data_IF_546145399686
#
_entry.id   IF_546145399686
#
_cell.length_a   1.000
_cell.length_b   1.000
_cell.length_c   1.000
_cell.angle_alpha   90.00
_cell.angle_beta   90.00
_cell.angle_gamma   90.00
#
_symmetry.space_group_name_H-M   'P 1'
#
loop_
_entity.id
_entity.type
_entity.pdbx_description
1 polymer ?
#
# COMPACT_ATOMS: atom_id res chain seq x y z
N UNK A 1 5.21 8.70 -12.29
CA UNK A 1 6.36 8.74 -13.54
C UNK A 1 8.07 8.39 -12.98
N UNK A 2 8.08 9.16 -11.83
CA UNK A 2 9.47 8.63 -11.19
C UNK A 2 9.58 7.51 -10.60
N UNK A 3 8.29 7.11 -9.73
CA UNK A 3 8.07 6.09 -8.98
C UNK A 3 7.32 4.45 -9.98
N UNK A 4 7.27 5.04 -10.77
CA UNK A 4 6.72 4.56 -11.85
C UNK A 4 8.06 3.38 -12.69
N UNK A 5 9.10 4.52 -13.12
CA UNK A 5 10.49 4.15 -13.94
C UNK A 5 10.90 3.47 -12.46
N UNK A 6 11.03 3.13 -11.43
CA UNK A 6 11.32 2.98 -10.20
C UNK A 6 12.74 3.21 -9.47
N UNK A 7 12.33 4.70 -9.60
CA UNK A 7 13.41 5.79 -9.32
C UNK A 7 12.97 5.89 -7.79
N UNK A 8 12.86 4.87 -7.22
CA UNK A 8 12.20 5.07 -5.80
C UNK A 8 12.83 6.38 -4.78
N UNK A 9 14.02 6.77 -4.70
CA UNK A 9 15.03 7.40 -4.39
C UNK A 9 14.43 8.91 -4.44
N UNK A 10 14.35 9.35 -5.90
CA UNK A 10 14.07 10.34 -6.25
C UNK A 10 12.50 10.33 -5.70
N UNK A 11 11.81 9.68 -6.28
CA UNK A 11 9.99 9.38 -5.82
C UNK A 11 10.61 10.40 -3.62
N UNK A 12 10.41 9.46 -3.27
CA UNK A 12 10.77 10.01 -1.85
C UNK A 12 10.94 11.45 -1.46
N UNK A 13 12.23 11.73 -2.18
CA UNK A 13 12.60 13.65 -2.14
C UNK A 13 11.60 14.18 -2.51
N UNK A 14 10.78 13.33 -3.70
CA UNK A 14 9.51 14.43 -4.28
C UNK A 14 8.56 14.83 -3.14
N UNK A 15 8.32 13.45 -2.59
CA UNK A 15 7.46 13.30 -1.69
C UNK A 15 7.74 14.30 -0.38
N UNK A 16 8.66 14.38 -0.08
CA UNK A 16 9.01 15.01 1.41
C UNK A 16 9.08 16.28 1.00
N UNK A 17 9.45 16.73 -0.57
CA UNK A 17 8.97 18.39 -0.81
C UNK A 17 7.64 18.48 -0.93
N UNK A 18 6.45 17.49 -1.13
CA UNK A 18 5.10 17.59 -1.04
C UNK A 18 4.44 17.68 0.75
N UNK A 19 5.46 17.03 1.46
CA UNK A 19 5.12 17.11 2.65
C UNK A 19 5.88 18.50 3.30
N UNK A 20 6.83 19.13 3.10
CA UNK A 20 7.53 20.57 3.46
C UNK A 20 6.44 21.69 2.98
N UNK A 21 5.61 21.89 1.94
CA UNK A 21 5.02 22.65 1.19
C UNK A 21 3.56 22.15 2.17
N UNK A 22 2.68 20.90 2.40
CA UNK A 22 1.75 20.85 3.24
C UNK A 22 1.67 20.97 4.81
N UNK A 23 3.07 21.17 5.27
CA UNK A 23 3.77 21.54 6.32
C UNK A 23 3.48 23.20 6.45
N UNK A 24 3.75 23.91 5.50
CA UNK A 24 3.66 25.57 5.06
C UNK A 24 2.46 25.59 5.21
N UNK A 25 1.44 25.32 4.48
CA UNK A 25 0.06 25.05 4.01
C UNK A 25 -0.86 25.10 5.79
N UNK A 26 -0.10 24.21 6.29
CA UNK A 26 -0.50 23.92 8.21
C UNK A 26 -1.36 22.62 7.86
N UNK A 27 -1.34 21.63 7.24
CA UNK A 27 -1.85 21.18 7.24
C UNK A 27 -1.67 19.86 8.17
N UNK A 28 -0.59 19.86 9.19
CA UNK A 28 0.03 18.94 10.27
C UNK A 28 -0.83 19.49 11.62
N UNK A 29 -1.18 20.59 11.34
CA UNK A 29 -1.52 21.35 12.90
C UNK A 29 -2.81 22.04 12.57
N UNK A 30 -4.28 21.17 12.00
CA UNK A 30 -5.29 21.36 11.88
C UNK A 30 -5.78 21.63 13.33
N UNK A 31 -5.63 20.13 14.04
CA UNK A 31 -6.58 20.26 15.74
C UNK A 31 -5.36 20.66 16.34
N UNK A 32 -4.13 21.14 16.38
CA UNK A 32 -3.64 21.09 17.72
C UNK A 32 -3.45 23.01 17.91
N UNK A 33 -3.18 23.22 19.42
CA UNK A 33 -3.18 24.59 19.83
C UNK A 33 -2.61 25.48 19.13
N UNK A 34 -2.99 26.64 18.95
CA UNK A 34 -2.11 27.01 18.26
C UNK A 34 -0.53 27.81 19.20
N UNK A 35 -0.52 27.47 20.57
CA UNK A 35 0.35 27.93 21.51
C UNK A 35 1.48 26.95 21.37
N UNK A 36 2.40 27.05 20.79
CA UNK A 36 4.14 26.46 20.66
C UNK A 36 4.39 26.56 21.79
N UNK A 37 5.35 25.63 22.68
CA UNK A 37 6.59 25.79 22.96
C UNK A 37 7.29 26.88 22.48
N UNK A 38 8.13 27.79 22.77
CA UNK A 38 9.01 28.57 22.01
C UNK A 38 8.81 29.39 20.97
N UNK A 39 8.36 30.74 20.75
CA UNK A 39 8.97 31.34 20.99
C UNK A 39 9.38 32.04 19.67
N UNK A 40 9.35 30.94 17.95
CA UNK A 40 9.15 31.05 17.07
C UNK A 40 8.41 31.67 16.26
N UNK A 41 8.38 32.83 15.38
CA UNK A 41 7.12 33.28 14.59
C UNK A 41 7.38 32.63 13.33
N UNK A 42 6.09 31.77 13.47
CA UNK A 42 5.68 30.93 12.20
C UNK A 42 5.07 32.18 11.67
N UNK A 43 5.15 32.56 10.56
CA UNK A 43 4.34 33.65 10.28
C UNK A 43 2.70 33.49 10.22
N UNK A 44 2.44 34.14 11.18
CA UNK A 44 0.67 34.32 11.65
C UNK A 44 -0.11 33.80 10.88
N UNK A 45 -0.67 32.31 10.79
CA UNK A 45 -1.62 31.57 10.12
C UNK A 45 -3.15 32.38 10.55
N UNK A 46 -2.97 33.74 9.46
CA UNK A 46 -4.37 34.29 9.58
C UNK A 46 -5.59 33.51 9.26
N UNK A 47 -5.25 32.51 8.21
CA UNK A 47 -6.00 31.93 8.06
C UNK A 47 -6.76 30.65 8.31
N UNK A 48 -6.17 30.16 9.65
CA UNK A 48 -6.54 29.14 10.52
C UNK A 48 -7.63 29.48 11.19
N UNK A 49 -8.26 30.62 11.43
CA UNK A 49 -9.60 30.73 12.23
C UNK A 49 -10.55 31.40 11.45
N UNK A 50 -10.33 31.38 10.22
CA UNK A 50 -11.36 31.59 9.07
C UNK A 50 -11.89 30.25 8.66
N UNK A 51 -11.10 29.13 8.45
CA UNK A 51 -11.34 28.09 7.98
C UNK A 51 -13.01 27.46 8.26
N UNK A 52 -13.82 27.22 7.32
CA UNK A 52 -15.25 26.58 7.48
C UNK A 52 -14.95 24.74 8.04
N UNK A 53 -15.70 24.21 8.99
CA UNK A 53 -15.41 22.67 9.01
C UNK A 53 -15.29 21.99 7.90
N UNK A 54 -15.97 22.31 6.87
CA UNK A 54 -15.61 21.53 5.56
C UNK A 54 -14.47 21.79 5.27
N UNK A 55 -13.70 22.49 5.22
CA UNK A 55 -12.45 23.15 4.32
C UNK A 55 -11.65 22.64 5.23
N UNK A 56 -11.52 22.48 6.73
CA UNK A 56 -10.39 21.79 7.43
C UNK A 56 -10.77 20.25 7.80
N UNK A 57 -12.38 19.69 7.35
CA UNK A 57 -12.31 17.93 7.42
C UNK A 57 -11.36 17.56 5.93
N UNK A 58 -11.57 18.27 4.64
CA UNK A 58 -11.07 17.95 3.43
C UNK A 58 -9.16 17.95 3.64
N UNK A 59 -8.11 19.33 4.48
CA UNK A 59 -7.68 19.01 5.12
C UNK A 59 -6.94 17.55 5.59
N UNK A 60 -8.02 17.29 6.91
CA UNK A 60 -7.65 16.14 7.40
C UNK A 60 -7.40 14.81 6.34
N UNK A 61 -8.55 14.86 5.69
CA UNK A 61 -8.34 13.71 4.42
C UNK A 61 -6.86 13.77 3.46
N UNK A 62 -6.32 14.96 2.77
CA UNK A 62 -5.42 15.12 2.45
C UNK A 62 -3.88 14.96 2.88
N UNK A 63 -4.00 15.37 4.38
CA UNK A 63 -3.14 15.30 5.29
C UNK A 63 -3.01 13.41 5.41
N UNK A 64 -3.74 12.36 5.63
CA UNK A 64 -3.81 11.35 5.91
C UNK A 64 -4.04 10.47 4.58
N UNK A 65 -4.04 11.35 3.54
CA UNK A 65 -3.09 10.05 2.38
C UNK A 65 -1.78 10.80 2.22
N UNK A 66 -1.56 11.36 2.76
CA UNK A 66 0.35 12.09 2.85
C UNK A 66 0.71 11.00 4.07
N UNK A 67 0.28 10.65 5.29
CA UNK A 67 0.62 9.76 5.93
C UNK A 67 0.47 8.28 5.69
N UNK A 68 -0.08 8.11 5.41
CA UNK A 68 -0.42 6.68 4.14
C UNK A 68 0.60 6.48 3.20
N UNK A 69 1.11 7.53 2.68
CA UNK A 69 2.32 7.37 1.71
C UNK A 69 3.61 7.62 2.29
N UNK A 70 3.72 8.24 3.30
CA UNK A 70 4.85 8.07 4.43
C UNK A 70 5.36 6.85 4.91
N UNK A 71 4.08 6.43 5.53
CA UNK A 71 3.86 4.62 6.04
C UNK A 71 4.44 3.75 4.28
N UNK A 72 3.60 4.10 3.26
CA UNK A 72 4.01 2.92 2.03
C UNK A 72 5.94 2.92 1.93
N UNK A 73 6.36 4.32 2.12
CA UNK A 73 7.74 4.33 1.47
C UNK A 73 8.78 3.72 3.11
N UNK A 74 8.52 3.85 3.68
CA UNK A 74 8.99 2.94 5.38
C UNK A 74 8.74 1.54 4.66
N UNK A 75 7.69 1.36 5.11
CA UNK A 75 7.36 -0.45 4.64
C UNK A 75 7.90 -0.96 3.85
N UNK A 76 8.06 -0.07 2.46
CA UNK A 76 7.85 -1.35 1.55
C UNK A 76 9.66 -0.87 0.96
N UNK A 77 10.27 0.34 1.43
CA UNK A 77 11.36 0.86 0.96
C UNK A 77 13.13 0.76 1.87
N UNK A 78 12.40 0.81 3.43
CA UNK A 78 13.07 1.08 4.72
C UNK A 78 13.15 2.62 4.44
N UNK A 79 12.77 3.67 3.96
CA UNK A 79 12.96 5.10 3.69
C UNK A 79 12.87 5.13 5.77
N UNK A 80 13.42 6.42 5.98
CA UNK A 80 13.23 7.50 7.22
C UNK A 80 11.88 7.96 7.33
N UNK A 81 11.48 7.90 8.45
CA UNK A 81 9.96 8.68 8.03
C UNK A 81 10.10 10.08 8.13
N UNK A 82 9.31 11.11 7.16
CA UNK A 82 9.28 12.40 7.03
C UNK A 82 7.94 12.71 7.97
N UNK A 83 6.83 12.14 8.63
CA UNK A 83 5.81 12.30 9.43
C UNK A 83 6.59 11.84 10.43
N UNK A 84 7.41 12.02 11.20
CA UNK A 84 7.71 11.14 12.82
C UNK A 84 6.00 11.55 13.88
N UNK A 85 6.41 10.46 14.58
CA UNK A 85 5.37 10.72 15.38
C UNK A 85 5.39 12.01 16.56
N UNK A 86 4.05 12.79 17.17
CA UNK A 86 4.30 13.94 17.34
C UNK A 86 4.84 15.18 16.86
N UNK A 87 5.11 14.70 15.42
CA UNK A 87 5.41 16.41 14.53
C UNK A 87 4.00 16.53 13.99
N UNK A 88 2.81 16.37 14.05
CA UNK A 88 1.44 16.71 13.59
C UNK A 88 0.68 16.12 14.78
N UNK A 89 -0.65 17.01 14.71
CA UNK A 89 -1.88 17.34 15.16
C UNK A 89 -2.86 17.46 14.31
N UNK A 90 -3.62 16.43 13.87
CA UNK A 90 -4.19 16.06 12.52
C UNK A 90 -5.34 14.73 13.51
N UNK A 91 -6.85 15.10 13.45
CA UNK A 91 -7.78 13.81 13.72
C UNK A 91 -8.20 13.36 12.72
N UNK A 92 -8.83 12.38 12.66
CA UNK A 92 -9.29 11.27 11.78
C UNK A 92 -10.96 11.90 11.71
N UNK A 93 -10.49 12.40 9.90
CA UNK A 93 -11.83 13.00 9.48
C UNK A 93 -13.08 12.53 9.41
N UNK A 94 -14.10 13.49 9.23
CA UNK A 94 -15.05 13.40 9.06
C UNK A 94 -15.31 12.07 7.68
N UNK A 95 -16.11 11.13 7.49
CA UNK A 95 -16.04 10.75 5.62
C UNK A 95 -16.80 11.39 4.98
N UNK A 96 -17.75 12.31 5.54
CA UNK A 96 -18.31 13.29 4.25
C UNK A 96 -17.15 14.01 3.69
N UNK A 97 -16.26 14.01 2.84
CA UNK A 97 -15.38 14.54 2.14
C UNK A 97 -15.51 16.07 2.30
N UNK A 98 -17.03 16.26 1.70
CA UNK A 98 -17.97 17.63 1.73
C UNK A 98 -18.92 18.37 2.15
N UNK A 99 -18.73 17.03 3.57
CA UNK A 99 -20.08 17.26 4.78
C UNK A 99 -21.18 17.06 3.69
N UNK A 100 -21.33 16.32 2.10
CA UNK A 100 -22.80 15.72 1.82
C UNK A 100 -22.12 14.43 2.14
N UNK A 101 -23.40 13.60 2.48
CA UNK A 101 -24.09 12.37 2.61
C UNK A 101 -24.40 11.96 1.38
N UNK A 102 -23.96 11.39 0.48
CA UNK A 102 -24.97 11.03 -0.92
C UNK A 102 -24.28 9.66 -0.98
N UNK A 103 -25.24 8.48 -1.86
CA UNK A 103 -24.86 6.87 -1.93
C UNK A 103 -23.90 7.09 -2.88
N UNK A 104 -23.61 8.31 -4.53
CA UNK A 104 -22.41 8.58 -5.09
C UNK A 104 -21.13 8.27 -4.75
N UNK A 105 -20.68 8.53 -3.09
CA UNK A 105 -19.88 8.98 -2.78
C UNK A 105 -19.46 7.82 -1.48
N UNK A 106 -20.38 7.00 -1.42
CA UNK A 106 -19.66 5.73 -0.33
C UNK A 106 -19.06 4.91 -0.48
N UNK A 107 -18.27 4.70 -2.07
CA UNK A 107 -17.37 3.62 -2.19
C UNK A 107 -15.81 4.68 -1.82
N UNK A 108 -15.68 5.72 -1.66
CA UNK A 108 -14.92 6.97 -1.66
C UNK A 108 -14.69 7.43 -0.23
N UNK A 109 -15.40 7.28 0.71
CA UNK A 109 -15.77 6.75 2.12
C UNK A 109 -15.16 5.99 2.68
N UNK A 110 -15.89 4.61 2.22
CA UNK A 110 -15.41 3.26 2.46
C UNK A 110 -14.02 3.26 2.09
N UNK A 111 -13.35 3.30 1.12
CA UNK A 111 -12.21 3.33 0.36
C UNK A 111 -11.31 4.26 1.99
N UNK A 112 -11.47 5.29 2.21
CA UNK A 112 -10.89 6.16 2.90
C UNK A 112 -10.81 5.60 4.23
N UNK A 113 -11.68 5.34 5.06
CA UNK A 113 -11.96 4.79 6.40
C UNK A 113 -11.34 3.20 6.28
N UNK A 114 -11.25 2.39 5.76
CA UNK A 114 -10.33 1.16 5.44
C UNK A 114 -8.83 1.12 5.14
N UNK A 115 -8.72 2.46 4.37
CA UNK A 115 -7.25 2.42 4.24
C UNK A 115 -6.83 3.81 5.27
N UNK A 116 -7.47 3.97 6.20
CA UNK A 116 -6.84 4.58 7.51
C UNK A 116 -7.07 3.95 8.79
N UNK A 117 -7.56 2.85 8.70
CA UNK A 117 -7.73 1.69 9.58
C UNK A 117 -6.29 0.89 9.15
N UNK A 118 -6.12 1.07 8.06
CA UNK A 118 -4.78 0.13 7.13
C UNK A 118 -3.53 0.74 7.81
N UNK A 119 -3.69 1.68 7.96
CA UNK A 119 -2.44 3.04 7.80
C UNK A 119 -2.39 3.11 9.27
N UNK A 120 -3.50 3.26 10.32
CA UNK A 120 -3.03 2.50 11.53
C UNK A 120 -2.32 1.92 12.14
N UNK A 121 -2.86 0.36 11.27
CA UNK A 121 -1.86 -1.28 11.84
C UNK A 121 -0.60 -0.74 11.04
N UNK A 122 -0.57 -0.14 10.34
CA UNK A 122 1.13 0.03 9.77
C UNK A 122 1.98 0.94 10.42
N UNK A 123 1.26 1.99 10.92
CA UNK A 123 1.84 3.08 11.94
C UNK A 123 2.36 2.29 13.42
N UNK A 124 1.45 1.07 14.25
CA UNK A 124 1.56 0.16 14.73
C UNK A 124 2.88 -0.72 14.85
N UNK A 125 2.81 -0.79 13.69
CA UNK A 125 3.64 -1.78 13.40
C UNK A 125 5.17 -0.90 12.87
N UNK A 126 5.61 -0.06 12.61
CA UNK A 126 6.23 0.75 12.46
C UNK A 126 6.95 1.60 13.50
N UNK A 127 6.70 1.69 14.43
CA UNK A 127 6.36 2.73 15.54
C UNK A 127 7.48 1.89 16.73
N UNK A 128 6.59 -0.18 16.36
CA UNK A 128 7.49 -0.85 17.46
C UNK A 128 8.69 -1.25 16.53
N UNK A 129 8.99 -1.47 15.12
CA UNK A 129 10.11 -1.09 14.63
C UNK A 129 11.44 -0.14 14.78
N UNK A 130 11.26 0.66 14.72
CA UNK A 130 11.29 2.21 15.32
C UNK A 130 12.37 2.10 16.62
N UNK A 131 11.19 1.95 17.70
CA UNK A 131 11.28 1.02 18.95
C UNK A 131 12.80 0.57 19.93
N UNK A 132 13.38 -0.22 18.39
CA UNK A 132 14.10 -1.28 18.91
C UNK A 132 13.78 -2.18 19.79
N UNK A 133 12.13 -2.54 19.53
CA UNK A 133 11.62 -3.14 21.04
C UNK A 133 12.39 -4.85 20.89
N UNK A 134 12.86 -5.72 22.24
CA UNK A 134 13.01 -6.81 21.70
C UNK A 134 12.49 -7.49 20.87
N UNK A 135 12.43 -8.08 19.47
CA UNK A 135 11.78 -8.87 18.61
C UNK A 135 12.49 -9.97 18.96
N UNK A 136 12.91 -11.17 20.08
CA UNK A 136 13.48 -12.14 21.43
C UNK A 136 11.77 -11.63 21.79
N UNK A 137 10.93 -11.21 22.44
CA UNK A 137 10.09 -11.41 23.29
C UNK A 137 9.03 -12.82 22.95
N UNK A 138 8.92 -13.57 23.85
CA UNK A 138 8.18 -14.21 23.37
C UNK A 138 6.90 -14.04 22.86
N UNK A 139 6.45 -13.25 22.87
CA UNK A 139 4.73 -12.60 22.69
C UNK A 139 4.72 -11.61 21.52
N UNK A 140 6.04 -11.70 20.39
CA UNK A 140 6.26 -11.10 19.45
C UNK A 140 5.17 -11.17 18.05
N UNK A 141 5.13 -13.02 18.12
CA UNK A 141 4.01 -13.36 17.03
C UNK A 141 3.02 -13.35 17.32
N UNK A 142 2.93 -13.69 18.06
CA UNK A 142 1.30 -13.55 18.91
C UNK A 142 0.54 -11.83 18.51
N UNK A 143 1.68 -10.90 18.85
CA UNK A 143 1.33 -9.38 18.68
C UNK A 143 0.67 -9.09 17.27
N UNK A 144 2.14 -9.98 16.01
CA UNK A 144 1.87 -9.66 15.06
C UNK A 144 0.72 -10.22 14.22
N UNK A 145 0.16 -11.67 14.82
CA UNK A 145 -1.05 -12.31 14.89
C UNK A 145 -2.28 -11.17 15.23
N UNK A 146 -2.25 -10.64 16.42
CA UNK A 146 -3.25 -10.00 16.38
C UNK A 146 -3.28 -8.22 15.55
N UNK A 147 -2.37 -7.81 15.08
CA UNK A 147 -2.33 -6.60 13.80
C UNK A 147 -2.55 -7.41 12.36
N UNK A 148 -2.55 -8.66 12.51
CA UNK A 148 -2.89 -9.83 10.89
C UNK A 148 -4.67 -9.87 11.21
N UNK A 149 -5.27 -9.95 12.46
CA UNK A 149 -6.68 -10.41 12.51
C UNK A 149 -7.25 -9.27 12.32
N UNK A 150 -6.53 -7.54 12.76
CA UNK A 150 -7.00 -6.36 12.52
C UNK A 150 -7.48 -5.94 11.25
N UNK A 151 -5.81 -6.46 10.48
CA UNK A 151 -6.66 -6.21 9.04
C UNK A 151 -7.34 -7.33 8.45
N UNK A 152 -7.68 -8.61 8.72
CA UNK A 152 -8.15 -9.16 8.53
C UNK A 152 -10.06 -8.93 9.04
N UNK A 153 -10.49 -8.41 9.78
CA UNK A 153 -11.62 -7.64 10.62
C UNK A 153 -12.04 -6.88 9.59
N UNK A 154 -10.72 -5.39 9.48
CA UNK A 154 -11.24 -4.33 8.22
C UNK A 154 -11.50 -4.85 6.84
N UNK A 155 -10.90 -5.75 6.20
CA UNK A 155 -12.31 -6.75 5.23
C UNK A 155 -12.89 -6.95 5.28
N UNK A 156 -13.42 -8.13 6.32
CA UNK A 156 -14.41 -8.39 6.69
C UNK A 156 -15.79 -7.44 6.82
N UNK A 157 -15.11 -6.16 7.57
CA UNK A 157 -16.77 -5.11 7.67
C UNK A 157 -17.13 -4.74 6.64
N UNK A 158 -16.23 -4.42 5.59
CA UNK A 158 -16.69 -3.98 4.49
C UNK A 158 -17.13 -5.26 3.59
N UNK A 159 -17.01 -5.93 3.45
CA UNK A 159 -17.07 -7.12 2.59
C UNK A 159 -16.44 -7.10 0.98
N UNK A 160 -15.06 -6.62 1.10
CA UNK A 160 -14.60 -5.67 0.03
C UNK A 160 -14.90 -6.36 -0.97
N UNK A 161 -14.58 -7.81 -1.33
CA UNK A 161 -14.72 -8.85 -2.84
C UNK A 161 -15.73 -8.98 -2.82
N UNK A 162 -17.09 -8.86 -2.20
CA UNK A 162 -18.30 -8.52 -2.88
C UNK A 162 -18.21 -7.18 -3.31
N UNK A 163 -17.94 -5.70 -2.66
CA UNK A 163 -18.41 -4.85 -3.43
C UNK A 163 -17.81 -4.76 -4.43
N UNK A 164 -16.92 -5.23 -4.84
CA UNK A 164 -15.79 -5.49 -6.16
C UNK A 164 -16.61 -6.31 -7.17
N UNK A 165 -16.97 -7.11 -6.81
CA UNK A 165 -17.75 -8.31 -7.46
C UNK A 165 -19.33 -7.59 -7.80
N UNK A 166 -20.09 -6.61 -7.35
CA UNK A 166 -21.52 -6.15 -7.59
C UNK A 166 -20.98 -4.75 -8.16
N UNK A 167 -20.22 -4.11 -7.98
CA UNK A 167 -19.90 -2.32 -8.49
C UNK A 167 -20.19 -2.40 -9.68
N UNK A 168 -20.55 -1.73 -10.65
CA UNK A 168 -20.41 -1.47 -12.59
C UNK A 168 -19.91 -0.29 -12.73
N UNK A 169 -19.14 0.73 -11.44
CA UNK A 169 -18.40 1.97 -12.00
C UNK A 169 -16.71 1.36 -11.74
N UNK A 170 -16.22 1.84 -12.82
CA UNK A 170 -14.67 1.54 -12.77
C UNK A 170 -13.89 1.83 -12.00
N UNK A 171 -14.43 3.01 -11.20
CA UNK A 171 -13.73 3.80 -10.32
C UNK A 171 -13.92 3.47 -8.55
N UNK A 172 -14.89 2.67 -8.84
CA UNK A 172 -15.41 2.41 -7.56
C UNK A 172 -14.46 0.68 -7.46
N UNK A 173 -14.72 0.05 -8.43
CA UNK A 173 -13.74 -1.25 -8.47
C UNK A 173 -12.23 -1.15 -8.20
N UNK A 174 -11.36 0.31 -8.45
CA UNK A 174 -10.33 0.53 -8.10
C UNK A 174 -10.55 1.05 -6.64
N UNK A 175 -11.17 1.50 -6.06
CA UNK A 175 -11.10 1.72 -4.91
C UNK A 175 -11.00 0.62 -3.78
N UNK A 176 -12.26 -0.80 -4.16
CA UNK A 176 -12.32 -1.95 -4.04
C UNK A 176 -10.60 -2.61 -4.07
N UNK A 177 -9.82 -2.32 -4.90
CA UNK A 177 -8.89 -3.14 -5.63
C UNK A 177 -8.00 -2.55 -4.58
N UNK A 178 -7.55 -1.30 -3.82
CA UNK A 178 -6.65 -0.24 -3.79
C UNK A 178 -6.51 -0.87 -2.00
N UNK A 179 -7.97 -1.04 -1.57
CA UNK A 179 -8.16 -1.69 0.06
C UNK A 179 -7.80 -3.05 -0.42
N UNK A 180 -8.04 -4.18 -1.06
CA UNK A 180 -8.03 -5.53 -1.18
C UNK A 180 -6.07 -5.46 -0.87
N UNK A 181 -5.16 -5.00 -2.10
CA UNK A 181 -4.17 -4.91 -2.38
C UNK A 181 -3.14 -4.56 -1.16
N UNK A 182 -3.78 -3.40 -0.22
CA UNK A 182 -3.03 -2.70 0.57
C UNK A 182 -3.34 -4.07 2.09
N UNK A 183 -4.23 -4.61 2.25
CA UNK A 183 -4.71 -5.34 3.30
C UNK A 183 -3.74 -6.43 2.73
N UNK A 184 -3.51 -7.25 1.64
CA UNK A 184 -3.05 -8.55 1.55
C UNK A 184 -1.17 -8.19 1.67
N UNK A 185 -0.96 -7.05 0.92
CA UNK A 185 0.59 -6.54 1.62
C UNK A 185 0.71 -6.55 2.86
N UNK A 186 0.06 -5.97 3.44
CA UNK A 186 0.21 -6.01 4.78
C UNK A 186 0.35 -6.89 5.31
N UNK A 187 -0.44 -7.94 5.66
CA UNK A 187 -0.88 -9.46 5.71
C UNK A 187 0.39 -10.22 5.90
N UNK A 188 1.06 -10.15 4.71
CA UNK A 188 2.52 -10.55 4.13
C UNK A 188 3.57 -10.27 5.09
N UNK A 189 3.64 -8.60 4.72
CA UNK A 189 4.58 -8.30 5.36
C UNK A 189 4.97 -8.46 7.22
N UNK A 190 3.32 -8.62 7.90
CA UNK A 190 3.53 -9.21 9.38
C UNK A 190 3.69 -10.57 9.01
N UNK A 191 3.21 -11.26 8.55
CA UNK A 191 3.36 -12.67 8.20
C UNK A 191 5.03 -12.96 8.19
N UNK A 192 6.06 -12.57 7.53
CA UNK A 192 7.06 -12.73 7.06
C UNK A 192 7.83 -11.78 8.55
N UNK A 193 7.55 -10.97 9.18
CA UNK A 193 7.73 -10.32 10.33
C UNK A 193 7.98 -11.26 11.32
N UNK A 194 6.89 -12.60 11.52
CA UNK A 194 7.05 -13.18 12.51
C UNK A 194 8.39 -14.12 12.69
N UNK A 195 9.21 -14.62 13.70
CA UNK A 195 10.24 -15.69 13.74
C UNK A 195 10.40 -16.42 13.17
N UNK A 196 8.88 -17.52 13.46
CA UNK A 196 8.87 -18.48 12.94
C UNK A 196 8.63 -18.74 11.27
N UNK A 197 8.84 -17.55 10.57
CA UNK A 197 8.78 -17.08 9.03
C UNK A 197 10.21 -16.78 8.77
N UNK A 198 10.66 -16.08 9.44
CA UNK A 198 12.01 -15.17 9.04
C UNK A 198 13.41 -16.32 9.48
N UNK A 199 13.03 -17.18 9.64
CA UNK A 199 14.38 -18.48 9.76
C UNK A 199 13.82 -20.04 8.97
N UNK A 200 12.93 -19.27 8.07
CA UNK A 200 12.46 -20.39 7.30
C UNK A 200 12.75 -20.13 6.13
N UNK A 201 13.60 -21.41 5.56
CA UNK A 201 14.23 -21.37 3.68
C UNK A 201 12.51 -20.97 2.78
N UNK A 202 11.29 -20.98 3.46
CA UNK A 202 10.12 -21.15 2.81
C UNK A 202 9.68 -20.04 3.00
N UNK A 203 8.76 -19.57 2.17
CA UNK A 203 7.24 -18.87 2.10
C UNK A 203 6.02 -19.36 2.77
N UNK A 204 5.30 -19.69 3.86
CA UNK A 204 4.56 -19.69 4.51
C UNK A 204 3.41 -20.02 3.68
N UNK A 205 2.67 -21.10 3.49
CA UNK A 205 1.93 -21.52 2.40
C UNK A 205 0.44 -20.40 2.68
N UNK A 206 0.25 -19.99 3.36
CA UNK A 206 -0.87 -18.83 3.64
C UNK A 206 -0.42 -17.59 3.03
N UNK A 207 1.12 -16.72 3.04
CA UNK A 207 1.49 -16.09 2.44
C UNK A 207 1.69 -16.04 0.43
N UNK A 208 1.91 -17.30 0.42
CA UNK A 208 1.56 -17.87 -0.65
C UNK A 208 0.39 -17.98 -1.62
N UNK A 209 -0.73 -18.30 -0.97
CA UNK A 209 -1.87 -18.39 -0.98
C UNK A 209 -2.70 -16.92 -1.60
N UNK A 210 -2.23 -16.07 -0.82
CA UNK A 210 -2.63 -14.86 -0.76
C UNK A 210 -2.01 -14.16 -2.22
N UNK A 211 -0.74 -14.22 -1.69
CA UNK A 211 -0.30 -13.96 -3.24
C UNK A 211 -0.65 -13.84 -4.68
N UNK A 212 -1.11 -15.62 -4.50
CA UNK A 212 -1.55 -15.83 -5.76
C UNK A 212 -3.23 -14.97 -6.05
N UNK A 213 -3.98 -15.58 -4.72
CA UNK A 213 -4.99 -14.58 -4.84
C UNK A 213 -4.93 -13.17 -5.44
N UNK A 214 -3.62 -12.77 -5.23
CA UNK A 214 -4.01 -10.82 -5.58
C UNK A 214 -3.37 -10.87 -6.64
N UNK A 215 -2.57 -11.59 -7.27
CA UNK A 215 -2.43 -11.72 -8.66
C UNK A 215 -3.58 -12.21 -9.54
N UNK A 216 -4.64 -13.12 -9.43
CA UNK A 216 -5.48 -13.67 -9.38
C UNK A 216 -6.88 -12.05 -9.84
N UNK A 217 -7.17 -11.57 -8.71
CA UNK A 217 -7.39 -10.43 -8.47
C UNK A 217 -7.28 -9.13 -9.64
N UNK A 218 -5.74 -8.65 -9.65
CA UNK A 218 -4.94 -8.05 -10.74
C UNK A 218 -5.45 -8.67 -12.54
N UNK A 219 -5.17 -9.97 -12.47
CA UNK A 219 -5.54 -10.40 -13.42
C UNK A 219 -7.14 -9.92 -14.16
N UNK A 220 -8.31 -10.68 -13.02
CA UNK A 220 -9.43 -10.16 -13.59
C UNK A 220 -9.88 -8.40 -13.71
N UNK A 221 -8.94 -7.61 -12.89
CA UNK A 221 -9.05 -6.07 -12.99
C UNK A 221 -8.44 -6.10 -14.70
N UNK A 222 -7.15 -6.40 -14.80
CA UNK A 222 -6.81 -6.14 -16.12
C UNK A 222 -7.21 -6.42 -17.53
N UNK A 223 -8.48 -7.22 -17.33
CA UNK A 223 -8.95 -8.14 -18.51
C UNK A 223 -9.55 -7.31 -20.18
N UNK A 224 -9.62 -6.02 -19.40
CA UNK A 224 -10.10 -5.25 -20.91
C UNK A 224 -9.04 -3.93 -21.21
N UNK A 225 -8.74 -3.90 -22.45
CA UNK A 225 -7.83 -2.82 -23.14
C UNK A 225 -7.77 -1.57 -22.84
N UNK A 226 -8.85 -0.95 -21.87
CA UNK A 226 -9.12 0.22 -21.40
C UNK A 226 -8.66 0.64 -19.90
N UNK A 227 -8.24 -1.01 -19.21
CA UNK A 227 -7.93 -0.63 -18.10
C UNK A 227 -6.24 -0.61 -18.11
N UNK A 228 -5.64 -0.93 -18.76
CA UNK A 228 -4.45 -1.40 -18.75
C UNK A 228 -3.32 -0.49 -18.14
N UNK A 229 -3.78 1.34 -18.40
CA UNK A 229 -2.88 2.58 -17.99
C UNK A 229 -2.86 2.45 -16.33
N UNK A 230 -4.50 2.52 -15.96
CA UNK A 230 -4.53 2.14 -14.58
C UNK A 230 -4.06 1.25 -13.41
N UNK A 231 -3.99 -0.12 -14.34
CA UNK A 231 -3.32 -0.89 -13.21
C UNK A 231 -1.67 -1.28 -13.03
N UNK A 232 -1.23 -0.56 -13.93
CA UNK A 232 0.27 -0.19 -13.73
C UNK A 232 0.71 0.45 -12.95
N UNK A 233 -0.10 1.54 -12.32
CA UNK A 233 -0.03 2.43 -11.30
C UNK A 233 -0.23 1.55 -9.99
N UNK A 234 -1.11 0.74 -10.03
CA UNK A 234 -1.48 -0.07 -8.87
C UNK A 234 -0.52 -0.98 -8.25
N UNK A 235 0.46 -1.86 -9.57
CA UNK A 235 0.83 -2.63 -9.19
C UNK A 235 2.42 -2.07 -8.70
N UNK A 236 2.49 -1.04 -9.23
CA UNK A 236 3.56 -0.11 -8.85
C UNK A 236 3.33 0.63 -7.26
N UNK A 237 2.02 0.91 -7.20
CA UNK A 237 1.78 1.21 -5.74
C UNK A 237 1.98 0.11 -4.64
N UNK A 238 1.79 -1.19 -5.05
CA UNK A 238 2.05 -2.42 -4.64
C UNK A 238 3.53 -3.03 -4.61
N UNK A 239 4.19 -2.60 -5.53
CA UNK A 239 5.57 -2.59 -5.83
C UNK A 239 6.17 -4.05 -6.22
N UNK A 240 4.44 -4.52 -7.11
CA UNK A 240 4.94 -6.58 -7.72
C UNK A 240 5.11 -7.01 -6.40
N UNK A 241 4.98 -6.83 -5.06
CA UNK A 241 5.25 -7.40 -4.14
C UNK A 241 4.96 -9.24 -4.33
N UNK A 242 3.36 -9.42 -4.86
CA UNK A 242 2.61 -10.60 -5.25
C UNK A 242 3.76 -11.25 -6.53
N UNK A 243 3.99 -10.11 -7.44
CA UNK A 243 4.95 -11.35 -8.39
C UNK A 243 6.06 -11.74 -7.89
N UNK A 244 6.91 -10.74 -6.89
CA UNK A 244 8.09 -11.05 -6.37
C UNK A 244 8.04 -12.25 -5.36
N UNK A 245 7.27 -12.36 -4.74
CA UNK A 245 6.85 -13.41 -3.83
C UNK A 245 6.82 -14.55 -4.25
N UNK A 246 5.92 -14.83 -5.60
CA UNK A 246 5.28 -15.59 -6.44
C UNK A 246 6.77 -16.26 -7.16
N UNK A 247 6.88 -15.69 -7.91
CA UNK A 247 8.41 -15.65 -8.09
C UNK A 247 9.73 -16.87 -7.67
N UNK A 248 9.77 -16.06 -6.11
CA UNK A 248 10.61 -16.37 -5.20
C UNK A 248 10.00 -17.82 -4.91
N UNK A 249 8.77 -18.01 -4.51
CA UNK A 249 7.94 -19.39 -3.95
C UNK A 249 8.41 -20.42 -5.42
N UNK A 250 8.09 -20.09 -6.38
CA UNK A 250 8.51 -21.51 -8.34
C UNK A 250 10.29 -21.43 -7.71
N UNK A 251 11.04 -20.50 -7.20
CA UNK A 251 12.53 -20.63 -7.85
C UNK A 251 12.60 -21.45 -6.27
N UNK A 252 12.55 -21.01 -5.19
CA UNK A 252 12.77 -22.15 -4.07
C UNK A 252 12.26 -23.08 -3.86
N UNK A 253 10.70 -23.55 -4.07
CA UNK A 253 9.88 -24.69 -4.20
C UNK A 253 10.90 -25.64 -4.63
N UNK A 254 10.86 -27.16 -4.16
CA UNK A 254 11.12 -28.43 -4.92
C UNK A 254 10.14 -29.43 -4.95
N UNK A 255 8.99 -28.72 -3.96
CA UNK A 255 7.94 -29.64 -4.40
C UNK A 255 7.42 -28.99 -5.42
N UNK A 256 7.54 -30.27 -6.91
CA UNK A 256 6.52 -30.15 -8.07
C UNK A 256 5.32 -30.41 -7.86
N UNK A 257 4.42 -30.06 -6.39
CA UNK A 257 2.99 -29.66 -7.10
C UNK A 257 2.69 -28.52 -8.01
N UNK A 258 1.36 -29.02 -9.25
CA UNK A 258 1.72 -28.11 -10.04
C UNK A 258 1.21 -26.75 -10.12
N UNK A 259 2.72 -26.43 -10.30
CA UNK A 259 3.04 -24.60 -10.22
C UNK A 259 2.75 -24.30 -11.47
N UNK A 260 2.08 -24.64 -12.64
CA UNK A 260 1.68 -24.28 -13.91
C UNK A 260 0.63 -23.35 -13.55
N UNK A 261 0.21 -23.14 -12.44
CA UNK A 261 -0.82 -21.90 -12.25
C UNK A 261 0.24 -20.58 -12.23
N UNK A 262 0.79 -20.98 -11.08
CA UNK A 262 1.73 -19.56 -10.34
C UNK A 262 2.71 -19.12 -11.38
N UNK A 263 2.75 -20.34 -12.50
CA UNK A 263 4.15 -19.96 -13.58
C UNK A 263 2.76 -18.93 -14.72
N UNK A 264 1.74 -19.38 -14.98
CA UNK A 264 0.67 -18.64 -15.78
C UNK A 264 0.42 -17.50 -15.63
N UNK A 265 0.16 -17.07 -14.38
CA UNK A 265 -0.02 -15.97 -13.59
C UNK A 265 1.46 -15.23 -14.00
N UNK A 266 2.58 -15.56 -13.19
CA UNK A 266 4.40 -14.74 -13.53
C UNK A 266 4.28 -14.55 -14.95
N UNK A 267 4.29 -15.44 -16.44
CA UNK A 267 4.30 -15.42 -17.22
C UNK A 267 3.08 -13.97 -17.76
N UNK A 268 1.60 -14.04 -17.57
CA UNK A 268 0.68 -13.48 -17.91
C UNK A 268 1.27 -11.76 -17.03
N UNK A 269 1.82 -11.75 -15.69
CA UNK A 269 2.12 -10.42 -15.39
C UNK A 269 3.33 -9.83 -16.41
N UNK A 270 4.31 -10.66 -16.67
CA UNK A 270 5.38 -10.27 -17.62
C UNK A 270 4.37 -9.42 -18.93
N UNK A 271 3.58 -10.58 -20.19
CA UNK A 271 3.41 -9.83 -21.16
C UNK A 271 2.39 -8.34 -20.83
N UNK A 272 2.20 -8.57 -19.83
CA UNK A 272 1.40 -7.19 -19.74
C UNK A 272 2.02 -5.79 -18.91
N UNK A 273 3.58 -6.29 -18.94
CA UNK A 273 4.31 -5.41 -18.35
C UNK A 273 4.90 -5.06 -19.22
N UNK A 274 5.02 -5.86 -20.78
CA UNK A 274 5.43 -5.37 -22.32
C UNK A 274 4.55 -5.43 -22.71
N UNK A 275 3.30 -5.25 -22.86
CA UNK A 275 2.07 -4.75 -23.36
C UNK A 275 1.94 -3.20 -23.14
N UNK A 276 2.14 -2.98 -21.82
CA UNK A 276 2.01 -1.40 -21.62
C UNK A 276 3.50 -0.55 -21.84
N UNK A 277 4.77 -1.42 -21.76
CA UNK A 277 6.15 -0.58 -22.00
C UNK A 277 5.88 -0.18 -23.43
N UNK A 278 5.04 -0.80 -24.40
CA UNK A 278 4.91 -0.63 -26.04
C UNK A 278 4.49 1.02 -26.26
N UNK A 279 4.11 1.52 -25.05
CA UNK A 279 2.88 2.74 -24.66
C UNK A 279 3.66 3.70 -23.83
N UNK A 280 4.47 3.34 -23.21
CA UNK A 280 5.24 3.97 -21.76
C UNK A 280 6.71 3.81 -21.87
N UNK A 281 7.51 4.34 -22.47
CA UNK A 281 9.03 3.50 -22.55
C UNK A 281 9.71 3.59 -20.89
N UNK A 282 9.03 4.92 -20.27
CA UNK A 282 9.92 4.51 -18.64
C UNK A 282 9.88 3.54 -18.28
N UNK A 283 8.90 2.62 -18.38
CA UNK A 283 8.70 1.16 -17.75
C UNK A 283 9.68 -0.03 -18.78
N UNK A 284 10.83 1.02 -19.24
CA UNK A 284 11.49 -0.60 -19.75
C UNK A 284 12.46 -0.97 -18.58
N UNK A 285 12.96 -0.45 -17.53
CA UNK A 285 13.05 -1.38 -16.23
C UNK A 285 12.32 -2.26 -15.60
N UNK A 286 11.00 -1.75 -15.60
CA UNK A 286 9.88 -2.91 -15.24
C UNK A 286 9.72 -4.12 -15.50
N UNK A 287 9.81 -3.70 -17.30
CA UNK A 287 9.77 -5.14 -18.27
C UNK A 287 11.13 -5.61 -18.08
N UNK A 288 12.22 -4.80 -17.99
CA UNK A 288 13.38 -6.31 -17.51
C UNK A 288 13.33 -6.95 -16.53
N UNK A 289 13.09 -6.42 -15.46
CA UNK A 289 12.56 -7.28 -14.00
C UNK A 289 11.67 -8.14 -14.15
N UNK A 290 10.45 -7.64 -14.61
CA UNK A 290 9.52 -8.62 -14.73
C UNK A 290 10.34 -10.24 -15.75
N UNK A 291 10.80 -9.77 -17.04
CA UNK A 291 11.31 -10.50 -17.85
C UNK A 291 12.50 -11.70 -17.25
N UNK A 292 13.45 -11.27 -16.60
CA UNK A 292 14.53 -11.90 -15.70
C UNK A 292 14.03 -12.81 -14.47
N UNK A 293 13.37 -12.23 -13.57
CA UNK A 293 11.90 -13.20 -13.02
C UNK A 293 10.89 -14.32 -13.56
N UNK A 294 10.52 -14.19 -15.01
CA UNK A 294 9.77 -14.97 -15.54
C UNK A 294 10.78 -16.03 -15.85
N UNK A 295 11.90 -15.82 -16.51
CA UNK A 295 12.88 -16.60 -17.47
C UNK A 295 13.52 -17.48 -16.16
N UNK A 296 13.74 -16.78 -14.96
CA UNK A 296 14.38 -18.34 -13.89
C UNK A 296 12.99 -18.56 -13.33
N UNK A 297 12.06 -18.55 -13.33
CA UNK A 297 10.81 -18.93 -13.33
C UNK A 297 10.84 -20.47 -14.12
N UNK A 298 10.71 -20.35 -15.31
CA UNK A 298 10.61 -21.26 -16.57
C UNK A 298 12.11 -22.10 -16.35
N UNK A 299 13.11 -21.36 -15.76
CA UNK A 299 14.18 -22.50 -15.87
C UNK A 299 14.16 -23.40 -14.83
N UNK A 300 13.91 -23.04 -13.47
CA UNK A 300 13.43 -23.56 -12.29
C UNK A 300 12.13 -24.68 -13.12
N UNK A 301 11.31 -24.27 -13.04
CA UNK A 301 10.47 -25.43 -13.94
C UNK A 301 10.73 -26.49 -14.82
N UNK A 302 11.91 -26.17 -15.82
CA UNK A 302 12.28 -27.14 -16.96
C UNK A 302 13.54 -27.77 -16.62
N UNK A 303 13.28 -27.74 -14.60
CA UNK A 303 14.95 -29.17 -14.26
C UNK A 303 16.01 -28.13 -14.46
N UNK A 304 16.70 -27.05 -15.50
CA UNK A 304 17.68 -25.85 -15.75
C UNK A 304 18.37 -25.12 -14.71
#
# INVERSE_FOLDING_TARGET
MTLEGCNTELSWKVFGHACSIARALGYFSIDGNHKGPEGHICPAQESSEHRNEVERNRMRFEFWHLLRTDCLFRISFGKPALLPEGSWAVNLPDPSITGVDDASTHFIQIHFLASMRLTLVVLKYLDWVNAESDQNSATYDSWLDGLIAEVEAILSDWNVEELMSTTKALIDTWFCADILFTSYKIIIVLSQAKKCNRDSDHLPRHTVDLTRKSLKVFQSLMGSTVRAFWGISILLLHQFIFFFLLCMDIIDCQETGNNEESLALVAWVNEIAVKVAEKRPELGLTTLVTRLMTAACEQVHLGR
#
